data_IF_919801120534
#
_entry.id   IF_919801120534
#
_cell.length_a   1.000
_cell.length_b   1.000
_cell.length_c   1.000
_cell.angle_alpha   90.00
_cell.angle_beta   90.00
_cell.angle_gamma   90.00
#
_symmetry.space_group_name_H-M   'P 1'
#
loop_
_entity.id
_entity.type
_entity.pdbx_description
1 polymer ?
#
# COMPACT_ATOMS: atom_id res chain seq x y z
N UNK A 1 -8.76 19.94 20.77
CA UNK A 1 -10.17 18.89 21.09
C UNK A 1 -9.54 17.71 20.01
N UNK A 2 -9.80 16.25 20.11
CA UNK A 2 -9.43 15.48 18.73
C UNK A 2 -10.81 15.53 18.10
N UNK A 3 -10.48 16.01 16.86
CA UNK A 3 -11.51 16.12 16.00
C UNK A 3 -11.97 14.65 15.59
N UNK A 4 -13.51 14.61 15.89
CA UNK A 4 -13.83 13.63 15.32
C UNK A 4 -13.95 12.63 14.05
N UNK A 5 -13.28 11.27 13.67
CA UNK A 5 -13.00 11.10 12.75
C UNK A 5 -14.35 10.60 12.17
N UNK A 6 -14.39 10.98 10.54
CA UNK A 6 -15.68 10.56 10.20
C UNK A 6 -15.19 9.56 9.73
N UNK A 7 -16.96 9.14 9.06
CA UNK A 7 -16.98 7.56 9.10
C UNK A 7 -15.99 6.93 7.79
N UNK A 8 -15.70 8.32 6.25
CA UNK A 8 -14.50 7.90 5.41
C UNK A 8 -13.65 7.51 6.21
N UNK A 9 -12.78 8.71 7.10
CA UNK A 9 -11.34 8.15 7.90
C UNK A 9 -11.52 6.49 8.37
N UNK A 10 -12.45 6.44 8.92
CA UNK A 10 -12.33 5.04 9.95
C UNK A 10 -12.57 3.77 8.80
N UNK A 11 -13.42 3.93 7.80
CA UNK A 11 -13.64 3.26 6.43
C UNK A 11 -11.81 3.08 5.86
N UNK A 12 -11.49 3.72 5.32
CA UNK A 12 -10.29 4.03 4.97
C UNK A 12 -9.09 2.88 5.70
N UNK A 13 -8.81 3.00 7.06
CA UNK A 13 -8.24 2.87 7.83
C UNK A 13 -8.47 1.37 7.65
N UNK A 14 -9.94 0.88 7.89
CA UNK A 14 -10.39 -0.33 8.01
C UNK A 14 -9.84 -1.29 6.98
N UNK A 15 -9.96 -0.69 5.60
CA UNK A 15 -9.93 -1.12 4.35
C UNK A 15 -7.77 -1.16 4.10
N UNK A 16 -7.30 -0.44 4.70
CA UNK A 16 -5.92 -0.50 5.12
C UNK A 16 -5.58 -1.67 5.72
N UNK A 17 -5.98 -1.77 7.02
CA UNK A 17 -5.70 -2.58 7.88
C UNK A 17 -6.03 -4.44 7.47
N UNK A 18 -7.04 -3.95 6.64
CA UNK A 18 -7.78 -5.51 5.85
C UNK A 18 -6.24 -5.81 4.90
N UNK A 19 -6.43 -4.93 4.04
CA UNK A 19 -4.85 -5.13 3.14
C UNK A 19 -3.76 -5.62 3.77
N UNK A 20 -3.68 -4.90 4.94
CA UNK A 20 -2.22 -5.85 5.59
C UNK A 20 -2.46 -7.14 5.94
N UNK A 21 -3.81 -7.25 6.72
CA UNK A 21 -3.67 -8.50 7.10
C UNK A 21 -3.83 -9.69 6.03
N UNK A 22 -4.19 -9.43 4.72
CA UNK A 22 -4.30 -10.31 3.56
C UNK A 22 -2.92 -10.38 3.32
N UNK A 23 -2.37 -9.26 2.69
CA UNK A 23 -1.10 -9.51 2.74
C UNK A 23 -0.18 -10.58 2.97
N UNK A 24 0.06 -9.86 4.81
CA UNK A 24 0.82 -10.70 5.39
C UNK A 24 -0.32 -12.57 5.21
N UNK A 25 -0.90 -12.87 5.33
CA UNK A 25 -1.40 -14.06 5.23
C UNK A 25 -0.96 -14.66 3.85
N UNK A 26 -1.13 -13.92 2.58
CA UNK A 26 -0.78 -14.68 1.70
C UNK A 26 0.65 -14.44 1.48
N UNK A 27 1.51 -13.77 1.78
CA UNK A 27 2.76 -14.20 1.66
C UNK A 27 3.39 -15.35 3.17
N UNK A 28 2.33 -15.66 4.15
CA UNK A 28 3.19 -16.72 4.94
C UNK A 28 3.03 -17.87 4.36
N UNK A 29 1.51 -17.76 3.70
CA UNK A 29 0.59 -18.81 2.86
C UNK A 29 1.07 -19.06 1.56
N UNK A 30 2.17 -18.69 1.16
CA UNK A 30 2.15 -18.41 -0.13
C UNK A 30 2.29 -20.05 -1.33
N UNK A 31 2.95 -20.91 -1.07
CA UNK A 31 2.90 -22.46 -1.72
C UNK A 31 1.34 -22.92 -1.39
N UNK A 32 0.76 -21.96 -0.65
CA UNK A 32 -1.04 -22.77 -0.26
C UNK A 32 -2.09 -22.38 -0.83
N UNK A 33 -1.48 -20.81 -1.58
CA UNK A 33 -2.37 -20.06 -2.33
C UNK A 33 -2.02 -19.59 -3.78
N UNK A 34 -0.94 -19.92 -4.17
CA UNK A 34 -0.25 -19.85 -5.43
C UNK A 34 -1.42 -20.04 -7.07
N UNK A 35 -2.54 -20.68 -6.49
CA UNK A 35 -3.64 -20.48 -7.57
C UNK A 35 -4.56 -19.15 -7.28
N UNK A 36 -4.69 -18.37 -5.77
CA UNK A 36 -5.20 -17.47 -5.97
C UNK A 36 -4.52 -16.50 -5.99
N UNK A 37 -3.03 -16.10 -6.57
CA UNK A 37 -2.38 -15.19 -6.27
C UNK A 37 -2.39 -14.09 -7.01
N UNK A 38 -3.12 -14.47 -8.25
CA UNK A 38 -3.65 -13.34 -9.23
C UNK A 38 -4.98 -12.23 -8.68
N UNK A 39 -6.11 -13.55 -7.78
CA UNK A 39 -7.14 -12.81 -7.42
C UNK A 39 -6.93 -12.10 -5.92
N UNK A 40 -5.81 -12.57 -5.38
CA UNK A 40 -5.38 -12.07 -4.08
C UNK A 40 -4.69 -10.45 -4.42
N UNK A 41 -3.98 -10.31 -5.37
CA UNK A 41 -2.88 -9.03 -6.06
C UNK A 41 -4.28 -8.25 -6.88
N UNK A 42 -4.97 -8.83 -7.10
CA UNK A 42 -6.03 -8.12 -8.05
C UNK A 42 -6.74 -7.67 -6.79
N UNK A 43 -7.49 -8.01 -5.42
CA UNK A 43 -8.03 -7.30 -4.69
C UNK A 43 -7.52 -6.09 -3.38
N UNK A 44 -5.80 -6.92 -3.54
CA UNK A 44 -5.33 -5.79 -3.43
C UNK A 44 -4.82 -4.45 -3.60
N UNK A 45 -5.06 -4.56 -5.47
CA UNK A 45 -4.85 -3.47 -6.02
C UNK A 45 -6.32 -2.19 -6.17
N UNK A 46 -7.84 -3.13 -5.97
CA UNK A 46 -8.73 -2.65 -5.88
C UNK A 46 -8.95 -2.17 -4.65
N UNK A 47 -8.35 -2.29 -3.39
CA UNK A 47 -8.65 -2.10 -2.31
C UNK A 47 -7.73 -0.86 -2.07
N UNK A 48 -6.27 -0.46 -2.62
CA UNK A 48 -5.47 0.47 -2.44
C UNK A 48 -5.55 1.33 -3.57
N UNK A 49 -6.67 0.99 -4.68
CA UNK A 49 -7.41 2.12 -5.34
C UNK A 49 -8.54 2.80 -4.91
N UNK A 50 -9.31 2.06 -3.82
CA UNK A 50 -10.21 2.45 -3.60
C UNK A 50 -9.94 3.43 -2.16
N UNK A 51 -8.84 3.41 -1.61
CA UNK A 51 -8.17 4.36 -0.51
C UNK A 51 -7.39 5.41 -1.20
N UNK A 52 -6.73 5.45 -2.48
CA UNK A 52 -6.11 6.42 -2.83
C UNK A 52 -7.39 7.15 -3.48
N UNK A 53 -8.35 7.23 -4.38
CA UNK A 53 -9.50 7.70 -4.52
C UNK A 53 -10.50 8.55 -3.49
N UNK A 54 -10.61 7.79 -2.27
CA UNK A 54 -11.11 8.36 -1.11
C UNK A 54 -9.77 9.79 -0.20
N UNK A 55 -8.94 9.49 -0.29
CA UNK A 55 -7.43 10.07 -0.07
C UNK A 55 -7.39 11.35 -0.88
N UNK A 56 -7.67 10.84 -2.08
CA UNK A 56 -7.56 11.86 -3.51
C UNK A 56 -8.25 13.20 -2.88
N UNK A 57 -9.68 12.15 -2.51
CA UNK A 57 -11.08 13.47 -2.40
C UNK A 57 -11.11 14.32 -0.89
N UNK A 58 -9.93 14.00 -0.05
CA UNK A 58 -9.70 14.48 1.08
C UNK A 58 -10.58 13.99 2.48
N UNK A 59 -11.01 12.95 2.57
CA UNK A 59 -12.21 12.20 3.27
C UNK A 59 -11.87 11.05 3.72
N UNK A 60 -10.23 10.63 3.33
CA UNK A 60 -9.64 9.53 3.72
C UNK A 60 -8.79 9.65 5.28
N UNK A 61 -8.48 8.55 5.57
CA UNK A 61 -7.34 8.01 6.40
C UNK A 61 -6.13 9.25 6.51
N UNK A 62 -5.65 9.33 5.32
CA UNK A 62 -4.54 10.01 4.71
C UNK A 62 -4.81 11.55 4.51
N UNK A 63 -4.81 12.33 5.05
CA UNK A 63 -5.03 13.65 5.41
C UNK A 63 -3.82 14.68 4.42
N UNK A 64 -4.17 15.72 3.73
CA UNK A 64 -3.17 16.60 3.56
C UNK A 64 -1.93 16.77 4.17
N UNK A 65 -2.34 17.37 5.24
CA UNK A 65 -0.93 17.32 6.68
C UNK A 65 0.04 15.87 6.42
N UNK A 66 -0.88 14.25 6.28
CA UNK A 66 -0.12 13.57 6.02
C UNK A 66 0.58 12.60 4.42
N UNK A 67 0.21 13.74 3.67
CA UNK A 67 0.44 13.23 2.61
C UNK A 67 1.88 12.79 1.94
N UNK A 68 2.58 14.03 2.76
CA UNK A 68 4.33 13.87 2.17
C UNK A 68 4.74 12.48 3.05
N UNK A 69 4.13 12.41 4.33
CA UNK A 69 5.07 10.93 5.24
C UNK A 69 4.38 9.90 4.48
N UNK A 70 3.05 9.77 3.97
CA UNK A 70 2.46 8.93 3.68
C UNK A 70 3.40 8.39 2.08
N UNK A 71 3.59 9.18 1.39
CA UNK A 71 4.73 9.21 0.23
C UNK A 71 5.54 8.81 0.55
N UNK A 72 6.26 8.98 1.14
CA UNK A 72 7.48 9.10 1.68
C UNK A 72 7.80 7.88 2.46
N UNK A 73 6.66 7.03 3.29
CA UNK A 73 6.47 5.98 3.64
C UNK A 73 6.31 4.71 2.51
N UNK A 74 5.75 4.51 2.03
CA UNK A 74 5.63 3.80 0.28
C UNK A 74 6.96 4.45 -0.25
N UNK A 75 7.63 5.25 -0.63
CA UNK A 75 9.11 5.09 -1.50
C UNK A 75 9.60 4.57 -0.27
N UNK A 76 9.37 4.61 0.70
CA UNK A 76 10.60 4.06 2.13
C UNK A 76 9.98 2.50 1.59
N UNK A 77 8.93 1.71 1.64
CA UNK A 77 8.83 0.40 1.99
C UNK A 77 8.98 -0.19 0.24
N UNK A 78 9.02 0.96 -0.71
CA UNK A 78 9.38 0.12 -2.15
C UNK A 78 10.79 0.11 -2.60
N UNK A 79 11.41 0.78 -1.68
CA UNK A 79 12.89 1.09 -1.72
C UNK A 79 13.79 -0.20 -0.79
N UNK A 80 13.14 -0.32 0.27
CA UNK A 80 13.14 -1.29 1.22
C UNK A 80 12.67 -3.02 0.49
N UNK A 81 11.90 -2.83 -0.20
CA UNK A 81 11.16 -3.78 -0.75
C UNK A 81 10.85 -3.23 -2.77
N UNK A 82 11.73 -3.22 -3.13
CA UNK A 82 12.16 -2.82 -4.81
C UNK A 82 11.86 -4.24 -5.35
N UNK A 83 11.76 -5.28 -4.62
CA UNK A 83 10.53 -6.48 -4.76
C UNK A 83 10.46 -7.56 -4.11
N UNK A 84 10.61 -7.79 -2.59
CA UNK A 84 10.98 -8.72 -2.06
C UNK A 84 12.59 -9.07 -2.17
N UNK A 85 13.31 -8.62 -3.35
CA UNK A 85 15.07 -8.70 -3.54
C UNK A 85 15.92 -8.38 -2.66
N UNK A 86 15.55 -7.46 -1.88
CA UNK A 86 16.36 -7.05 -0.80
C UNK A 86 16.87 -8.40 0.25
N UNK A 87 15.57 -9.25 0.97
CA UNK A 87 15.32 -10.01 1.64
C UNK A 87 16.01 -11.69 0.49
N UNK A 88 16.18 -11.30 -0.94
CA UNK A 88 16.10 -12.52 -1.87
C UNK A 88 16.85 -12.11 -3.07
N UNK A 89 18.09 -11.42 -2.69
CA UNK A 89 19.21 -11.12 -3.48
C UNK A 89 19.14 -11.89 -4.73
N UNK A 90 19.14 -11.77 -5.73
CA UNK A 90 19.48 -12.84 -7.11
C UNK A 90 19.08 -14.45 -6.55
N UNK A 91 17.79 -14.55 -6.53
CA UNK A 91 16.87 -15.15 -5.68
C UNK A 91 17.32 -16.42 -4.81
N UNK A 92 18.73 -15.94 -3.84
CA UNK A 92 19.56 -16.52 -2.78
C UNK A 92 18.57 -15.66 -1.40
N UNK A 93 17.75 -16.47 -0.69
CA UNK A 93 16.81 -16.13 0.21
C UNK A 93 17.89 -16.01 1.09
N UNK A 94 17.89 -14.95 2.14
CA UNK A 94 18.33 -14.63 3.43
C UNK A 94 17.33 -16.46 4.12
N UNK A 95 18.54 -17.09 4.70
CA UNK A 95 17.96 -18.58 5.45
C UNK A 95 16.46 -18.40 5.87
N UNK A 96 15.29 -19.51 6.14
CA UNK A 96 14.18 -19.43 6.80
C UNK A 96 12.96 -18.18 6.72
N UNK A 97 13.43 -16.98 6.52
CA UNK A 97 12.47 -16.24 6.79
C UNK A 97 12.88 -15.13 5.84
N UNK A 98 13.95 -14.94 4.71
CA UNK A 98 13.94 -14.10 3.63
C UNK A 98 12.65 -13.92 2.45
N UNK A 99 12.39 -15.53 1.90
CA UNK A 99 11.30 -15.20 1.22
C UNK A 99 10.23 -14.96 1.82
N UNK A 100 9.78 -15.55 2.82
CA UNK A 100 8.41 -15.14 3.47
C UNK A 100 8.22 -13.36 3.38
N UNK A 101 9.35 -12.72 4.01
CA UNK A 101 9.43 -11.33 4.32
C UNK A 101 9.06 -10.79 2.79
N UNK A 102 10.17 -10.81 1.64
CA UNK A 102 9.78 -11.36 0.63
C UNK A 102 8.64 -11.41 0.08
N UNK A 103 7.76 -11.95 0.17
CA UNK A 103 6.45 -12.21 -0.15
C UNK A 103 5.44 -11.04 0.39
N UNK A 104 5.44 -10.87 1.88
CA UNK A 104 4.69 -10.16 2.44
C UNK A 104 4.74 -8.82 2.02
N UNK A 105 6.16 -7.89 1.54
CA UNK A 105 6.39 -6.79 1.55
C UNK A 105 5.74 -6.70 0.10
N UNK A 106 6.08 -7.56 -1.02
CA UNK A 106 5.38 -7.65 -2.24
C UNK A 106 3.71 -7.07 -2.22
N UNK A 107 3.42 -8.33 -1.32
CA UNK A 107 1.87 -8.10 -1.48
C UNK A 107 0.89 -6.73 -0.87
N UNK A 108 2.05 -6.29 0.57
CA UNK A 108 1.63 -4.92 0.77
C UNK A 108 2.02 -3.79 -0.21
N UNK A 109 2.67 -3.85 -0.93
CA UNK A 109 3.34 -3.09 -2.17
C UNK A 109 2.26 -2.74 -3.22
N UNK A 110 1.52 -3.99 -3.50
CA UNK A 110 0.92 -3.55 -4.32
C UNK A 110 -0.53 -3.25 -3.76
N UNK A 111 -0.98 -3.46 -2.08
CA UNK A 111 -1.85 -2.21 -2.00
C UNK A 111 -1.54 -0.96 -1.67
N UNK A 112 -0.65 -0.81 -1.24
CA UNK A 112 -0.38 0.57 -1.51
C UNK A 112 0.30 1.71 -2.53
N UNK A 113 0.53 0.87 -3.67
CA UNK A 113 1.25 1.08 -4.84
C UNK A 113 -0.13 2.42 -5.56
N UNK A 114 -1.65 1.58 -5.54
CA UNK A 114 -2.43 2.30 -7.07
C UNK A 114 -3.02 3.82 -5.42
N UNK A 115 -2.88 3.44 -4.40
CA UNK A 115 -2.91 4.62 -3.11
C UNK A 115 -2.68 5.94 -3.36
N UNK A 116 -0.75 5.67 -3.53
CA UNK A 116 0.17 6.63 -3.95
C UNK A 116 0.25 6.95 -5.06
N UNK A 117 -0.11 6.41 -6.34
CA UNK A 117 -0.33 6.68 -7.42
C UNK A 117 -1.32 7.95 -7.55
N UNK A 118 -2.37 7.69 -7.08
CA UNK A 118 -3.24 8.93 -6.72
C UNK A 118 -3.17 9.61 -6.31
N UNK A 119 -2.54 9.58 -5.10
CA UNK A 119 -2.51 10.74 -4.28
C UNK A 119 -0.85 11.83 -4.91
N UNK A 120 0.02 10.79 -5.56
CA UNK A 120 0.95 12.29 -6.40
C UNK A 120 0.26 12.62 -7.31
N UNK A 121 -0.31 11.87 -7.83
CA UNK A 121 -0.99 12.83 -9.15
C UNK A 121 -1.56 14.18 -8.58
N UNK A 122 -3.07 13.42 -7.87
CA UNK A 122 -3.41 15.05 -7.03
C UNK A 122 -2.51 16.09 -6.59
N UNK A 123 -1.64 16.02 -5.88
CA UNK A 123 -0.40 16.79 -5.42
C UNK A 123 0.71 17.28 -6.94
N UNK A 124 0.92 16.94 -8.08
CA UNK A 124 0.89 17.67 -9.42
C UNK A 124 -0.16 18.44 -9.46
N UNK A 125 -1.10 17.49 -9.85
CA UNK A 125 -2.21 18.84 -10.00
C UNK A 125 -2.54 19.75 -9.57
N UNK A 126 -2.50 19.91 -8.39
CA UNK A 126 -2.84 20.72 -7.23
C UNK A 126 -1.16 22.39 -7.49
N UNK A 127 -0.50 21.57 -7.73
CA UNK A 127 0.93 22.70 -7.77
C UNK A 127 0.63 22.91 -9.33
N UNK A 128 0.24 22.07 -10.22
CA UNK A 128 0.09 22.68 -11.99
C UNK A 128 -0.99 23.83 -12.00
N UNK A 129 -1.93 23.51 -11.51
CA UNK A 129 -3.15 24.43 -11.15
C UNK A 129 -3.33 25.34 -10.68
N UNK A 130 -2.34 26.00 -9.38
CA UNK A 130 -2.30 26.76 -8.68
C UNK A 130 -1.31 28.10 -9.50
N UNK A 131 -1.12 27.63 -10.66
CA UNK A 131 0.08 28.49 -11.67
C UNK A 131 -0.73 28.68 -12.48
N UNK A 132 -1.67 29.11 -12.52
CA UNK A 132 -2.52 29.94 -13.68
C UNK A 132 -3.76 30.46 -13.06
#
# INVERSE_FOLDING_TARGET
MPKKKTGWVKATEYLFLLGIIIAIVAGLGKSYVVAYTPSIMGLQVLIGFIIGLIGMAGMGSIDKAETDIFLLAVVALLAAGGLGHAFCPQGVCVPFIGGILSDIVSYIGILVMPAAVLIALKAIWEVGSTKF
#
